data_IF_615516795704
#
_entry.id   IF_615516795704
#
_cell.length_a   1.000
_cell.length_b   1.000
_cell.length_c   1.000
_cell.angle_alpha   90.00
_cell.angle_beta   90.00
_cell.angle_gamma   90.00
#
_symmetry.space_group_name_H-M   'P 1'
#
loop_
_entity.id
_entity.type
_entity.pdbx_description
1 polymer ?
#
# COMPACT_ATOMS: atom_id res chain seq x y z
N UNK A 1 -6.87 1.84 10.69
CA UNK A 1 -5.70 2.43 10.84
C UNK A 1 -5.03 0.77 10.34
N UNK A 2 -4.50 0.35 9.44
CA UNK A 2 -4.30 -1.02 8.84
C UNK A 2 -3.04 -1.59 9.75
N UNK A 3 -1.78 -0.85 9.84
CA UNK A 3 -0.78 -0.87 10.73
C UNK A 3 -0.99 -0.13 11.64
N UNK A 4 -0.16 -0.80 13.14
CA UNK A 4 -0.39 -0.44 14.40
C UNK A 4 1.30 -0.56 14.77
N UNK A 5 1.21 0.37 15.79
CA UNK A 5 2.54 0.74 16.14
C UNK A 5 3.69 -0.68 16.45
N UNK A 6 2.99 -1.57 16.97
CA UNK A 6 3.62 -2.95 17.47
C UNK A 6 4.06 -3.42 16.01
N UNK A 7 3.28 -3.82 15.45
CA UNK A 7 3.76 -4.54 14.32
C UNK A 7 4.71 -3.39 13.72
N UNK A 8 5.45 -2.41 13.75
CA UNK A 8 5.80 -1.29 12.57
C UNK A 8 7.28 -1.84 13.50
N UNK A 9 6.90 -1.54 15.09
CA UNK A 9 8.32 -2.00 16.17
C UNK A 9 8.74 -3.92 15.73
N UNK A 10 8.00 -4.29 15.54
CA UNK A 10 8.49 -5.81 15.15
C UNK A 10 8.86 -6.04 13.56
N UNK A 11 8.78 -5.53 12.63
CA UNK A 11 8.84 -6.11 11.52
C UNK A 11 9.78 -4.98 10.62
N UNK A 12 9.67 -3.53 10.99
CA UNK A 12 10.44 -2.72 10.16
C UNK A 12 11.33 -1.60 10.57
N UNK A 13 11.47 -1.56 12.01
CA UNK A 13 12.22 -0.62 13.05
C UNK A 13 12.15 -0.99 13.98
N UNK A 14 13.29 -0.94 14.54
CA UNK A 14 13.18 -1.75 16.13
C UNK A 14 12.75 -0.62 17.42
N UNK A 15 12.38 -0.97 18.02
CA UNK A 15 11.82 -0.56 19.55
C UNK A 15 12.74 0.71 19.85
N UNK A 16 13.72 0.50 19.77
CA UNK A 16 14.81 1.00 20.40
C UNK A 16 15.37 2.89 19.32
N UNK A 17 14.99 1.90 18.35
CA UNK A 17 15.25 3.16 17.54
C UNK A 17 13.66 4.31 17.25
N UNK A 18 12.88 3.87 17.49
CA UNK A 18 11.53 3.90 17.52
C UNK A 18 11.25 4.83 18.58
N UNK A 19 11.39 4.38 20.07
CA UNK A 19 11.60 5.19 21.26
C UNK A 19 12.35 6.51 20.90
N UNK A 20 13.57 6.22 20.25
CA UNK A 20 14.65 7.19 20.17
C UNK A 20 14.18 8.47 19.34
N UNK A 21 12.87 8.35 18.44
CA UNK A 21 13.00 9.14 17.16
C UNK A 21 11.54 9.79 17.86
N UNK A 22 10.67 8.77 18.44
CA UNK A 22 9.58 9.39 19.02
C UNK A 22 9.53 10.37 20.09
N UNK A 23 10.70 10.11 21.05
CA UNK A 23 10.88 10.30 22.42
C UNK A 23 10.14 9.93 23.49
N UNK A 24 9.61 8.65 22.94
CA UNK A 24 8.58 8.02 23.74
C UNK A 24 7.52 8.89 23.19
N UNK A 25 7.32 9.39 22.79
CA UNK A 25 5.50 9.79 22.11
C UNK A 25 5.09 8.65 21.26
N UNK A 26 3.85 8.07 21.18
CA UNK A 26 3.14 6.96 20.53
C UNK A 26 2.62 7.84 19.68
N UNK A 27 2.21 9.27 20.02
CA UNK A 27 1.07 9.88 18.54
C UNK A 27 1.99 10.46 17.53
N UNK A 28 3.19 10.30 17.87
CA UNK A 28 4.30 10.96 16.47
C UNK A 28 4.17 9.82 15.68
N UNK A 29 4.27 8.45 15.77
CA UNK A 29 4.15 7.53 15.43
C UNK A 29 2.87 7.16 14.15
N UNK A 30 1.95 7.25 15.48
CA UNK A 30 0.80 6.96 14.78
C UNK A 30 0.02 8.12 13.40
N UNK A 31 0.96 9.27 13.60
CA UNK A 31 0.62 10.63 12.68
C UNK A 31 1.33 10.11 11.58
N UNK A 32 2.62 9.49 11.81
CA UNK A 32 3.46 9.23 10.22
C UNK A 32 3.10 7.92 9.72
N UNK A 33 2.55 6.61 10.51
CA UNK A 33 1.65 5.88 9.82
C UNK A 33 0.32 6.18 9.28
N UNK A 34 -0.33 6.97 9.56
CA UNK A 34 -1.41 7.78 8.91
C UNK A 34 -1.39 8.16 7.48
N UNK A 35 -0.05 9.28 8.04
CA UNK A 35 0.47 9.81 6.91
C UNK A 35 0.66 9.19 5.45
N UNK A 36 1.09 7.93 5.97
CA UNK A 36 2.03 6.50 5.25
C UNK A 36 0.63 5.76 4.31
N UNK A 37 -0.68 5.69 5.42
CA UNK A 37 -1.82 4.90 5.03
C UNK A 37 -2.70 5.86 3.92
N UNK A 38 -2.43 7.28 3.84
CA UNK A 38 -2.71 8.35 3.24
C UNK A 38 -2.02 8.21 1.50
N UNK A 39 -0.85 8.08 1.38
CA UNK A 39 -0.07 7.97 0.72
C UNK A 39 -0.63 7.17 -0.36
N UNK A 40 -0.27 5.84 0.70
CA UNK A 40 -0.60 4.76 -0.44
C UNK A 40 -2.31 4.90 -0.59
N UNK A 41 -3.34 5.21 0.04
CA UNK A 41 -4.43 5.21 -0.65
C UNK A 41 -4.58 5.81 -1.77
N UNK A 42 -3.54 7.04 -2.10
CA UNK A 42 -4.08 7.49 -3.26
C UNK A 42 -3.68 7.23 -4.38
N UNK A 43 -2.53 6.37 -4.53
CA UNK A 43 -2.06 5.29 -5.45
C UNK A 43 -3.12 3.86 -5.95
N UNK A 44 -4.27 3.74 -5.08
CA UNK A 44 -5.04 2.59 -4.66
C UNK A 44 -6.17 3.23 -5.34
N UNK A 45 -6.83 4.38 -5.93
CA UNK A 45 -7.43 4.86 -6.11
C UNK A 45 -8.76 3.85 -6.58
N UNK A 46 -8.21 2.96 -7.48
CA UNK A 46 -8.77 1.88 -8.24
C UNK A 46 -9.87 0.89 -7.29
N UNK A 47 -9.51 0.60 -5.78
CA UNK A 47 -9.64 -0.51 -5.11
C UNK A 47 -11.02 -0.16 -4.19
N UNK A 48 -10.91 -0.53 -3.63
CA UNK A 48 -12.13 -0.46 -2.20
C UNK A 48 -11.41 -0.35 -1.15
N UNK A 49 -11.19 0.77 -1.05
CA UNK A 49 -10.08 1.57 0.05
C UNK A 49 -10.42 1.23 1.94
N UNK A 50 -11.80 0.83 1.86
CA UNK A 50 -12.32 0.89 2.78
C UNK A 50 -11.95 -0.87 3.14
N UNK A 51 -12.32 -1.69 2.39
CA UNK A 51 -12.11 -3.06 2.41
C UNK A 51 -10.56 -3.27 3.14
N UNK A 52 -9.94 -2.21 2.17
CA UNK A 52 -8.16 -2.64 2.51
C UNK A 52 -7.68 -1.90 3.68
N UNK A 53 -8.17 -0.94 4.12
CA UNK A 53 -7.43 -0.05 5.23
C UNK A 53 -8.48 -0.13 6.49
N UNK A 54 -9.86 -0.22 6.18
CA UNK A 54 -10.94 0.06 7.05
C UNK A 54 -11.59 1.43 7.32
N UNK A 55 -12.03 1.30 8.14
CA UNK A 55 -12.29 3.08 8.32
C UNK A 55 -12.41 3.21 10.11
N UNK A 56 -12.23 4.42 10.26
CA UNK A 56 -12.55 5.04 11.88
C UNK A 56 -13.67 4.61 13.12
N UNK A 57 -14.61 2.75 12.49
CA UNK A 57 -15.34 2.64 13.31
C UNK A 57 -15.44 1.23 12.78
N UNK A 58 -14.57 0.13 11.66
CA UNK A 58 -14.73 -0.63 11.23
C UNK A 58 -13.10 -1.06 11.17
N UNK A 59 -12.84 -2.66 11.33
CA UNK A 59 -11.63 -2.81 10.85
C UNK A 59 -11.54 -3.38 9.43
N UNK A 60 -10.45 -3.55 8.69
CA UNK A 60 -10.55 -3.54 6.93
C UNK A 60 -10.74 -5.08 7.18
N UNK A 61 -11.67 -5.45 6.04
CA UNK A 61 -12.40 -6.81 5.58
C UNK A 61 -11.49 -7.77 5.17
N UNK A 62 -10.62 -6.93 4.01
CA UNK A 62 -9.44 -7.55 3.01
C UNK A 62 -8.10 -7.11 3.57
N UNK A 63 -7.17 -6.79 4.92
CA UNK A 63 -6.33 -6.47 4.78
C UNK A 63 -5.24 -7.08 4.10
N UNK A 64 -4.36 -6.06 3.07
CA UNK A 64 -3.58 -7.20 2.36
C UNK A 64 -1.93 -7.12 2.96
N UNK A 65 -0.95 -7.70 3.03
CA UNK A 65 -0.03 -7.62 3.55
C UNK A 65 1.20 -7.14 2.98
N UNK A 66 0.95 -7.18 1.30
CA UNK A 66 1.55 -6.51 0.53
C UNK A 66 1.56 -4.72 1.02
N UNK A 67 0.05 -4.60 0.96
CA UNK A 67 -0.25 -3.30 1.40
C UNK A 67 0.54 -2.82 2.59
N UNK A 68 0.42 -3.58 3.81
CA UNK A 68 0.70 -3.59 5.21
C UNK A 68 2.22 -3.31 5.15
N UNK A 69 2.99 -3.94 4.15
CA UNK A 69 4.60 -3.93 3.88
C UNK A 69 4.77 -2.49 3.76
N UNK A 70 4.10 -1.87 2.48
CA UNK A 70 4.39 -0.78 1.85
C UNK A 70 4.44 0.53 2.41
N UNK A 71 3.24 0.39 3.43
CA UNK A 71 2.69 1.23 4.61
C UNK A 71 3.90 1.25 5.87
N UNK A 72 4.72 -0.05 6.35
CA UNK A 72 5.36 0.01 6.61
C UNK A 72 6.88 0.91 6.63
N UNK A 73 6.89 0.70 5.50
CA UNK A 73 8.28 0.81 4.88
C UNK A 73 8.37 2.32 4.20
N UNK A 74 7.39 3.40 4.25
CA UNK A 74 6.90 4.42 3.76
C UNK A 74 7.11 5.48 5.22
N UNK A 75 5.79 4.55 6.28
CA UNK A 75 5.98 4.92 7.65
C UNK A 75 7.22 4.99 8.42
N UNK A 76 8.30 3.87 8.57
CA UNK A 76 9.27 4.05 8.83
C UNK A 76 10.40 4.95 8.27
N UNK A 77 9.97 5.31 6.57
CA UNK A 77 11.20 6.47 6.27
C UNK A 77 10.77 7.70 6.66
N UNK A 78 9.21 7.98 7.06
CA UNK A 78 8.84 9.45 7.34
C UNK A 78 9.54 9.59 9.50
N UNK A 79 9.23 8.18 9.86
CA UNK A 79 9.83 8.46 11.18
C UNK A 79 11.77 8.42 11.23
N UNK A 80 12.44 8.00 10.86
CA UNK A 80 13.80 8.13 10.07
C UNK A 80 14.16 9.92 9.77
N UNK A 81 13.43 10.23 8.69
CA UNK A 81 14.04 11.75 8.66
C UNK A 81 13.29 12.47 9.81
N UNK A 82 12.40 12.18 10.69
CA UNK A 82 12.36 13.40 11.75
C UNK A 82 13.24 13.46 12.75
N UNK A 83 13.95 12.83 13.26
CA UNK A 83 15.37 12.73 14.37
C UNK A 83 16.50 11.77 13.56
N UNK A 84 16.72 10.96 12.61
CA UNK A 84 17.83 10.54 12.30
C UNK A 84 18.50 10.11 13.21
N UNK A 85 18.30 9.34 14.35
CA UNK A 85 19.36 8.47 15.09
C UNK A 85 19.71 7.26 14.77
N UNK A 86 21.67 7.61 14.88
CA UNK A 86 22.44 6.90 13.83
C UNK A 86 22.03 5.76 12.91
N UNK A 87 21.01 6.21 12.55
CA UNK A 87 20.38 5.06 11.44
C UNK A 87 20.91 5.37 9.84
N UNK A 88 21.53 4.33 8.99
CA UNK A 88 21.53 4.96 7.67
C UNK A 88 20.39 5.42 6.44
N UNK A 89 19.83 6.30 6.62
CA UNK A 89 18.76 7.09 6.19
C UNK A 89 18.68 6.94 4.51
N UNK A 90 19.61 6.04 4.02
CA UNK A 90 19.82 6.21 2.94
C UNK A 90 19.36 4.78 2.33
N UNK A 91 19.47 3.84 3.42
CA UNK A 91 18.95 2.35 2.76
C UNK A 91 17.31 2.97 2.99
N UNK A 92 16.94 3.41 4.08
CA UNK A 92 15.33 3.76 4.02
C UNK A 92 14.91 4.16 2.74
N UNK A 93 15.75 5.60 1.91
CA UNK A 93 15.31 6.03 1.39
C UNK A 93 15.13 5.46 -0.28
N UNK A 94 16.00 4.37 -0.25
CA UNK A 94 16.03 3.66 -1.38
C UNK A 94 14.55 2.56 -1.38
N UNK A 95 14.62 1.69 0.10
CA UNK A 95 13.39 0.99 0.34
C UNK A 95 11.95 1.90 -0.32
N UNK A 96 11.90 3.24 0.43
CA UNK A 96 10.64 4.12 -0.16
C UNK A 96 10.61 4.35 -1.21
N UNK A 97 11.79 4.60 -1.79
CA UNK A 97 11.50 4.61 -3.67
C UNK A 97 11.17 3.54 -4.27
N UNK A 98 11.89 2.09 -3.86
CA UNK A 98 10.79 1.20 -4.12
C UNK A 98 9.32 0.95 -3.92
N UNK A 99 9.62 1.60 -2.98
CA UNK A 99 7.59 1.22 -1.85
C UNK A 99 6.75 2.16 -2.81
N UNK A 100 7.11 3.53 -3.69
CA UNK A 100 6.71 4.16 -3.93
C UNK A 100 6.85 3.51 -6.03
N UNK A 101 7.67 3.28 -6.14
CA UNK A 101 7.19 2.58 -7.26
C UNK A 101 6.28 1.36 -7.44
N UNK A 102 6.42 0.73 -7.03
CA UNK A 102 5.66 -0.48 -7.08
C UNK A 102 4.11 -0.05 -6.71
N UNK A 103 3.98 1.52 -5.69
CA UNK A 103 2.43 1.73 -5.92
C UNK A 103 2.00 2.76 -6.88
N UNK A 104 3.46 3.04 -7.69
CA UNK A 104 2.96 3.65 -9.17
C UNK A 104 2.62 2.56 -10.44
N UNK A 105 3.44 1.03 -10.05
CA UNK A 105 3.27 0.14 -11.27
C UNK A 105 1.60 -0.29 -11.09
N UNK A 106 1.34 -0.60 -9.56
CA UNK A 106 0.00 -1.23 -9.20
C UNK A 106 -0.99 -0.01 -9.73
N UNK A 107 -1.14 1.18 -9.83
CA UNK A 107 -1.63 2.61 -10.19
C UNK A 107 -1.94 2.54 -11.61
N UNK A 108 -0.59 2.15 -12.56
CA UNK A 108 -0.68 2.51 -13.79
C UNK A 108 -0.72 0.30 -14.55
N UNK A 109 -1.28 -0.59 -13.57
CA UNK A 109 -1.92 -1.48 -14.24
C UNK A 109 -0.70 -2.67 -14.25
N UNK A 110 0.59 -1.94 -14.31
CA UNK A 110 1.91 -3.00 -14.30
C UNK A 110 1.91 -4.52 -13.67
N UNK A 111 1.77 -4.03 -12.22
CA UNK A 111 1.27 -5.07 -11.16
C UNK A 111 -0.48 -4.87 -10.59
N UNK A 112 -0.98 -6.13 -10.58
CA UNK A 112 -2.02 -6.62 -10.11
C UNK A 112 -2.09 -7.17 -8.87
N UNK A 113 -1.71 -6.68 -7.70
CA UNK A 113 -2.50 -7.45 -7.05
C UNK A 113 -3.82 -8.12 -6.70
N UNK A 114 -4.17 -9.07 -5.61
CA UNK A 114 -5.35 -9.56 -5.55
C UNK A 114 -6.53 -8.49 -4.52
N UNK A 115 -6.48 -7.61 -4.92
CA UNK A 115 -6.97 -6.43 -3.94
C UNK A 115 -8.16 -6.52 -4.66
N UNK A 116 -9.71 -6.07 -3.78
CA UNK A 116 -10.82 -5.73 -3.71
C UNK A 116 -10.83 -4.33 -4.73
N UNK A 117 -11.66 -4.27 -6.08
CA UNK A 117 -11.67 -2.91 -6.67
C UNK A 117 -13.18 -2.86 -5.99
N UNK A 118 -12.96 -1.20 -6.28
CA UNK A 118 -14.15 -0.11 -5.40
C UNK A 118 -15.08 -0.64 -6.43
N UNK A 119 -16.51 -0.15 -5.88
CA UNK A 119 -17.67 -0.91 -7.13
C UNK A 119 -17.92 -0.23 -8.13
N UNK A 120 -17.81 0.56 -8.56
CA UNK A 120 -17.81 1.94 -9.04
C UNK A 120 -16.68 2.11 -10.48
N UNK A 121 -15.63 0.94 -9.77
CA UNK A 121 -14.82 1.66 -10.67
C UNK A 121 -14.54 0.83 -12.19
N UNK A 122 -14.93 1.44 -13.46
CA UNK A 122 -14.55 1.20 -14.87
C UNK A 122 -13.17 0.03 -15.18
N UNK A 123 -12.42 0.05 -14.47
CA UNK A 123 -11.50 -1.27 -14.55
C UNK A 123 -11.85 -2.49 -13.60
N UNK A 124 -12.62 -2.73 -12.96
CA UNK A 124 -13.24 -3.71 -12.39
C UNK A 124 -13.73 -4.80 -13.09
N UNK A 125 -12.94 -5.98 -13.61
CA UNK A 125 -12.93 -7.08 -13.31
C UNK A 125 -14.18 -7.25 -13.79
N UNK A 126 -15.10 -7.87 -15.01
CA UNK A 126 -16.46 -8.00 -14.93
C UNK A 126 -16.76 -9.31 -14.83
N UNK A 127 -16.86 -10.28 -13.55
CA UNK A 127 -16.60 -11.39 -13.22
C UNK A 127 -18.24 -12.09 -13.30
N UNK A 128 -18.84 -11.50 -13.64
CA UNK A 128 -20.78 -11.84 -14.11
C UNK A 128 -20.84 -12.40 -15.45
N UNK A 129 -19.80 -11.42 -16.36
CA UNK A 129 -20.20 -11.68 -18.05
C UNK A 129 -19.57 -12.76 -18.10
N UNK A 130 -18.63 -13.17 -17.33
CA UNK A 130 -17.55 -14.06 -18.38
C UNK A 130 -17.47 -13.41 -19.49
N UNK A 131 -16.90 -12.32 -19.75
CA UNK A 131 -16.84 -11.48 -20.57
C UNK A 131 -15.85 -12.15 -21.82
N UNK A 132 -16.08 -12.26 -22.73
CA UNK A 132 -15.65 -12.40 -23.53
C UNK A 132 -15.02 -11.58 -24.53
N UNK A 133 -14.55 -10.63 -23.93
CA UNK A 133 -13.13 -10.18 -24.33
C UNK A 133 -12.45 -10.72 -25.08
N UNK A 134 -12.20 -12.16 -24.50
CA UNK A 134 -11.11 -12.96 -25.08
C UNK A 134 -11.14 -12.67 -26.63
N UNK A 135 -12.36 -13.07 -26.62
CA UNK A 135 -12.95 -13.63 -28.24
C UNK A 135 -12.24 -12.63 -28.89
N UNK A 136 -12.18 -11.70 -28.73
CA UNK A 136 -11.83 -10.31 -30.42
C UNK A 136 -10.79 -10.53 -30.45
N UNK A 137 -9.60 -11.23 -29.62
CA UNK A 137 -8.26 -11.54 -29.78
C UNK A 137 -8.26 -12.71 -31.09
N UNK A 138 -9.20 -13.42 -30.97
CA UNK A 138 -9.03 -14.76 -31.87
C UNK A 138 -9.66 -14.28 -33.04
N UNK A 139 -10.56 -13.71 -32.96
CA UNK A 139 -11.36 -13.38 -34.42
C UNK A 139 -10.69 -13.37 -35.09
N UNK A 140 -9.59 -12.21 -35.23
CA UNK A 140 -9.16 -11.17 -35.77
C UNK A 140 -8.17 -12.52 -36.91
N UNK A 141 -8.13 -13.24 -36.29
CA UNK A 141 -6.93 -13.85 -37.15
C UNK A 141 -7.71 -14.63 -38.59
N UNK A 142 -8.59 -14.90 -38.24
CA UNK A 142 -9.07 -15.88 -38.91
C UNK A 142 -9.80 -14.92 -40.56
N UNK A 143 -9.20 -13.88 -40.06
CA UNK A 143 -9.38 -13.11 -40.95
C UNK A 143 -8.96 -13.39 -42.48
N UNK A 144 -7.85 -14.07 -42.02
CA UNK A 144 -6.88 -14.03 -43.32
C UNK A 144 -7.47 -14.99 -44.17
N UNK A 145 -7.77 -15.13 -44.48
CA UNK A 145 -7.89 -15.62 -45.21
C UNK A 145 -8.53 -15.46 -46.46
#
# INVERSE_FOLDING_TARGET
MLVTIDELAATSLYPEVLSAITRNDPHAAELQILSAEELCKSYLFKYDLEAIFGTASNEPKHPSELVKKLVKIIASYFLVRMASPNVNIELYRLDYQDAIKMLEDIRDGRNNPALPYAADNPDTPDNEAGDSFFYTSNYKQSLFF
#
